data_IF_763286092423
#
_entry.id   IF_763286092423
#
_cell.length_a   1.000
_cell.length_b   1.000
_cell.length_c   1.000
_cell.angle_alpha   90.00
_cell.angle_beta   90.00
_cell.angle_gamma   90.00
#
_symmetry.space_group_name_H-M   'P 1'
#
loop_
_entity.id
_entity.type
_entity.pdbx_description
1 polymer ?
#
# COMPACT_ATOMS: atom_id res chain seq x y z
N UNK A 1 1.58 -27.00 -3.29
CA UNK A 1 1.90 -26.04 -2.68
C UNK A 1 3.02 -26.21 -1.40
N UNK A 2 4.19 -25.45 -1.83
CA UNK A 2 5.32 -25.82 -0.98
C UNK A 2 4.89 -24.00 0.23
N UNK A 3 4.55 -24.68 1.26
CA UNK A 3 4.73 -23.53 2.57
C UNK A 3 6.38 -22.96 2.80
N UNK A 4 6.74 -22.22 1.87
CA UNK A 4 8.03 -21.05 2.04
C UNK A 4 7.91 -20.76 3.50
N UNK A 5 8.40 -21.26 4.85
CA UNK A 5 8.64 -20.62 5.89
C UNK A 5 9.43 -19.39 5.29
N UNK A 6 8.91 -17.52 5.13
CA UNK A 6 9.86 -17.07 5.28
C UNK A 6 11.23 -16.92 6.73
N UNK A 7 11.93 -16.74 6.32
CA UNK A 7 13.16 -16.63 7.67
C UNK A 7 12.69 -15.58 8.36
N UNK A 8 12.65 -15.53 9.72
CA UNK A 8 12.71 -14.34 10.49
C UNK A 8 13.75 -14.34 10.34
N UNK A 9 14.19 -13.11 9.88
CA UNK A 9 15.45 -12.35 10.43
C UNK A 9 15.56 -12.14 12.10
N UNK A 10 16.20 -13.03 12.29
CA UNK A 10 16.41 -12.94 13.81
C UNK A 10 17.21 -11.51 14.24
N UNK A 11 17.66 -10.77 14.89
CA UNK A 11 18.48 -9.94 14.99
C UNK A 11 17.99 -8.19 14.40
N UNK A 12 17.33 -7.73 14.68
CA UNK A 12 16.33 -6.86 15.69
C UNK A 12 15.33 -6.89 16.10
N UNK A 13 15.21 -7.74 17.51
CA UNK A 13 13.71 -7.79 17.93
C UNK A 13 13.47 -6.31 19.38
N UNK A 14 13.28 -5.38 18.56
CA UNK A 14 12.63 -4.08 19.21
C UNK A 14 12.24 -3.04 18.86
N UNK A 15 11.36 -3.06 17.66
CA UNK A 15 10.66 -2.39 17.17
C UNK A 15 9.32 -2.01 17.05
N UNK A 16 8.68 -2.65 17.07
CA UNK A 16 7.09 -2.90 16.97
C UNK A 16 6.24 -1.93 18.19
N UNK A 17 6.97 -1.02 17.82
CA UNK A 17 5.47 0.35 17.78
C UNK A 17 5.12 0.67 16.40
N UNK A 18 3.74 -0.23 16.32
CA UNK A 18 3.05 -0.50 14.97
C UNK A 18 3.54 1.45 14.86
N UNK A 19 4.00 1.71 13.40
CA UNK A 19 4.35 3.12 13.33
C UNK A 19 3.17 3.79 13.07
N UNK A 20 2.85 5.40 13.77
CA UNK A 20 1.59 6.25 14.03
C UNK A 20 0.64 6.08 12.48
N UNK A 21 2.65 6.12 11.69
CA UNK A 21 1.78 6.38 10.06
C UNK A 21 0.63 4.96 9.85
N UNK A 22 1.23 3.31 9.68
CA UNK A 22 0.44 2.20 9.71
C UNK A 22 -0.95 2.46 10.23
N UNK A 23 -1.36 2.69 11.44
CA UNK A 23 -2.61 3.10 11.77
C UNK A 23 -3.28 3.88 11.56
N UNK A 24 -2.29 5.51 10.98
CA UNK A 24 -3.36 6.52 10.50
C UNK A 24 -3.54 6.34 9.30
N UNK A 25 -2.59 5.91 8.33
CA UNK A 25 -3.07 5.12 7.09
C UNK A 25 -4.34 4.01 6.72
N UNK A 26 -4.15 3.36 7.46
CA UNK A 26 -5.42 2.06 7.59
C UNK A 26 -6.46 2.18 8.16
N UNK A 27 -6.59 3.50 9.19
CA UNK A 27 -8.05 4.21 9.34
C UNK A 27 -8.83 5.19 8.79
N UNK A 28 -7.86 5.93 7.95
CA UNK A 28 -8.24 7.36 6.90
C UNK A 28 -8.58 5.50 5.27
N UNK A 29 -7.98 4.96 5.13
CA UNK A 29 -8.40 4.06 4.16
C UNK A 29 -9.84 3.30 4.51
N UNK A 30 -9.90 3.03 5.99
CA UNK A 30 -11.08 2.58 6.03
C UNK A 30 -12.74 3.40 6.08
N UNK A 31 -12.08 4.32 6.63
CA UNK A 31 -13.21 5.55 6.49
C UNK A 31 -13.37 5.72 5.10
N UNK A 32 -12.64 5.63 4.29
CA UNK A 32 -12.80 5.89 2.56
C UNK A 32 -13.37 4.84 2.24
N UNK A 33 -13.03 3.68 2.55
CA UNK A 33 -13.94 2.42 2.18
C UNK A 33 -15.67 2.85 2.39
N UNK A 34 -16.04 2.93 3.74
CA UNK A 34 -17.35 2.71 4.03
C UNK A 34 -18.11 3.63 3.12
N UNK A 35 -17.51 4.86 3.30
CA UNK A 35 -17.74 5.90 2.48
C UNK A 35 -18.28 5.45 0.95
N UNK A 36 -17.59 5.36 0.45
CA UNK A 36 -17.55 4.18 -0.99
C UNK A 36 -18.89 3.64 -1.26
N UNK A 37 -19.09 2.55 0.11
CA UNK A 37 -20.09 1.45 -0.48
C UNK A 37 -21.05 1.81 -1.12
N UNK A 38 -21.87 1.21 -1.81
CA UNK A 38 -23.07 1.18 -2.66
C UNK A 38 -23.23 2.03 -4.22
N UNK A 39 -21.32 2.71 -4.49
CA UNK A 39 -21.16 2.88 -5.73
C UNK A 39 -21.22 1.74 -6.99
N UNK A 40 -21.70 1.72 -7.99
CA UNK A 40 -21.67 0.79 -9.11
C UNK A 40 -20.15 0.30 -9.95
N UNK A 41 -19.86 -0.86 -9.23
CA UNK A 41 -18.44 -1.34 -9.07
C UNK A 41 -17.69 -1.85 -10.23
N UNK A 42 -16.84 -1.42 -10.95
CA UNK A 42 -16.26 -1.50 -12.72
C UNK A 42 -14.99 -2.76 -11.64
N UNK A 43 -15.38 -3.79 -12.52
CA UNK A 43 -14.10 -4.89 -12.05
C UNK A 43 -12.86 -4.19 -12.58
N UNK A 44 -11.91 -4.07 -11.69
CA UNK A 44 -10.70 -3.88 -12.31
C UNK A 44 -9.42 -4.84 -11.56
N UNK A 45 -8.24 -4.68 -12.31
CA UNK A 45 -6.86 -5.61 -11.69
C UNK A 45 -6.65 -5.96 -10.86
N UNK A 46 -7.08 -4.63 -9.33
CA UNK A 46 -6.35 -4.63 -8.62
C UNK A 46 -7.63 -5.50 -7.07
N UNK A 47 -9.18 -5.60 -7.74
CA UNK A 47 -9.77 -6.84 -7.27
C UNK A 47 -9.33 -7.57 -6.78
N UNK A 48 -9.09 -8.04 -5.42
CA UNK A 48 -9.29 -9.37 -5.32
C UNK A 48 -10.81 -10.31 -5.33
N UNK A 49 -10.48 -11.76 -5.95
CA UNK A 49 -11.19 -12.48 -5.74
C UNK A 49 -12.59 -12.83 -4.34
N UNK A 50 -11.83 -12.60 -3.74
CA UNK A 50 -12.47 -12.59 -2.37
C UNK A 50 -11.99 -11.48 -1.18
N UNK A 51 -12.65 -10.86 -1.24
CA UNK A 51 -12.59 -9.28 0.44
C UNK A 51 -11.37 -10.52 1.18
N UNK A 52 -9.76 -10.02 1.54
CA UNK A 52 -9.19 -10.64 2.45
C UNK A 52 -9.45 -10.80 3.85
N UNK A 53 -8.94 -11.33 4.70
CA UNK A 53 -9.79 -11.69 6.20
C UNK A 53 -8.50 -11.01 6.89
N UNK A 54 -7.66 -10.40 6.32
CA UNK A 54 -6.37 -9.41 7.30
C UNK A 54 -6.53 -7.95 7.08
N UNK A 55 -6.93 -7.02 8.37
CA UNK A 55 -6.67 -6.07 8.04
C UNK A 55 -6.21 -5.03 7.31
N UNK A 56 -6.08 -3.98 6.89
CA UNK A 56 -5.43 -3.28 6.37
C UNK A 56 -4.11 -3.26 7.47
N UNK A 57 -4.49 -2.30 8.50
CA UNK A 57 -3.51 -2.17 9.23
C UNK A 57 -2.22 -3.37 9.10
N UNK A 58 -3.17 -4.53 9.33
CA UNK A 58 -2.10 -5.80 9.71
C UNK A 58 -1.51 -6.23 8.48
N UNK A 59 -2.00 -6.07 7.56
CA UNK A 59 -1.61 -6.27 5.73
C UNK A 59 -0.02 -5.10 5.83
N UNK A 60 -0.76 -3.99 5.79
CA UNK A 60 0.80 -2.87 5.92
C UNK A 60 1.61 -2.95 7.13
N UNK A 61 1.48 -3.81 7.66
CA UNK A 61 2.39 -3.81 9.03
C UNK A 61 3.30 -5.11 8.84
N UNK A 62 2.77 -5.72 8.09
CA UNK A 62 2.98 -7.53 7.29
C UNK A 62 4.19 -6.75 6.13
N UNK A 63 4.13 -6.30 5.53
CA UNK A 63 4.65 -5.15 4.55
C UNK A 63 5.71 -4.85 4.72
N UNK A 64 5.74 -3.56 5.78
CA UNK A 64 6.97 -2.57 6.21
C UNK A 64 7.91 -3.65 6.71
N UNK A 65 7.08 -4.50 7.21
CA UNK A 65 7.90 -5.22 8.23
C UNK A 65 8.94 -6.41 7.40
N UNK A 66 8.61 -6.68 6.43
CA UNK A 66 9.18 -7.89 5.45
C UNK A 66 10.01 -7.17 3.86
N UNK A 67 9.68 -6.06 4.23
CA UNK A 67 10.06 -5.20 3.21
C UNK A 67 11.57 -3.67 3.42
N UNK A 68 11.27 -3.83 4.86
CA UNK A 68 12.15 -2.76 5.13
C UNK A 68 11.80 -1.32 4.26
N UNK A 69 10.70 -0.79 4.42
CA UNK A 69 9.53 0.40 4.08
C UNK A 69 10.14 1.32 4.64
N UNK A 70 10.50 2.46 4.34
CA UNK A 70 10.80 3.65 5.21
C UNK A 70 9.54 4.50 5.41
N UNK A 71 9.11 5.29 6.85
CA UNK A 71 8.69 5.87 6.84
C UNK A 71 7.86 6.81 5.97
N UNK A 72 8.68 7.39 4.97
CA UNK A 72 8.63 8.32 3.88
C UNK A 72 8.08 7.98 2.98
N UNK A 73 8.20 6.37 2.41
CA UNK A 73 7.65 5.61 1.45
C UNK A 73 6.00 5.13 1.55
N UNK A 74 5.69 5.14 3.22
CA UNK A 74 4.46 5.32 3.29
C UNK A 74 3.02 6.09 3.15
N UNK A 75 3.87 7.49 3.25
CA UNK A 75 3.14 8.99 3.08
C UNK A 75 3.51 8.87 1.97
N UNK A 76 4.69 8.82 0.94
CA UNK A 76 4.40 8.50 -0.50
C UNK A 76 3.21 7.17 -1.19
N UNK A 77 3.25 6.47 -0.39
CA UNK A 77 2.28 5.30 -1.08
C UNK A 77 0.91 6.02 -1.08
N UNK A 78 0.69 6.42 0.14
CA UNK A 78 -0.72 7.48 0.26
C UNK A 78 -1.30 8.48 -0.57
N UNK A 79 0.24 9.41 -0.83
CA UNK A 79 0.06 10.32 -1.58
C UNK A 79 -0.49 9.43 -3.42
N UNK A 80 0.25 8.39 -3.22
CA UNK A 80 -0.10 8.06 -4.95
C UNK A 80 -1.64 6.93 -4.99
N UNK A 81 -2.35 6.90 -3.44
CA UNK A 81 -3.18 6.34 -3.64
C UNK A 81 -4.65 7.68 -3.95
N UNK A 82 -4.07 8.95 -3.07
CA UNK A 82 -5.09 10.10 -3.64
C UNK A 82 -4.94 10.50 -4.20
N UNK A 83 -4.16 10.78 -5.48
CA UNK A 83 -3.30 10.70 -6.76
C UNK A 83 -4.92 9.91 -7.85
N UNK A 84 -4.65 8.75 -7.65
CA UNK A 84 -5.27 7.40 -8.52
C UNK A 84 -6.77 7.89 -8.48
N UNK A 85 -7.30 8.00 -6.96
CA UNK A 85 -8.61 8.40 -6.25
C UNK A 85 -8.91 9.30 -7.41
N UNK A 86 -8.24 10.82 -7.31
CA UNK A 86 -8.83 11.60 -8.01
C UNK A 86 -8.63 11.59 -9.61
N UNK A 87 -7.46 11.06 -10.08
CA UNK A 87 -7.24 10.95 -11.15
C UNK A 87 -8.08 10.30 -12.10
N UNK A 88 -8.83 8.83 -11.58
CA UNK A 88 -9.47 8.02 -11.97
C UNK A 88 -11.09 7.58 -10.89
N UNK A 89 -12.10 7.99 -11.23
CA UNK A 89 -13.10 7.98 -10.87
C UNK A 89 -13.76 6.63 -10.71
N UNK A 90 -13.13 5.96 -11.60
CA UNK A 90 -14.15 4.47 -11.96
C UNK A 90 -13.05 3.60 -11.28
N UNK A 91 -12.30 3.97 -10.84
CA UNK A 91 -11.19 2.89 -9.73
C UNK A 91 -11.45 3.72 -8.66
N UNK A 92 -12.34 2.87 -7.55
CA UNK A 92 -13.22 3.39 -6.27
C UNK A 92 -11.97 2.15 -5.53
N UNK A 93 -11.72 2.86 -4.17
CA UNK A 93 -11.01 1.92 -3.10
C UNK A 93 -12.00 1.50 -2.41
N UNK A 94 -12.39 0.19 -2.41
CA UNK A 94 -13.11 -0.60 -1.43
C UNK A 94 -12.58 -1.91 -1.09
N UNK A 95 -13.17 -2.39 -0.46
CA UNK A 95 -12.69 -4.16 0.25
C UNK A 95 -12.19 -4.73 -0.30
N UNK A 96 -12.31 -4.93 -2.16
CA UNK A 96 -12.49 -6.31 -2.47
C UNK A 96 -10.41 -5.31 -3.02
N UNK A 97 -10.73 -4.01 -3.38
CA UNK A 97 -9.69 -3.75 -4.23
C UNK A 97 -8.39 -3.26 -3.57
N UNK A 98 -8.63 -2.29 -2.21
CA UNK A 98 -7.89 -1.82 -1.18
C UNK A 98 -6.46 -2.43 -1.17
N UNK A 99 -6.41 -3.91 -0.24
CA UNK A 99 -5.13 -4.58 -0.34
C UNK A 99 -4.07 -4.70 -1.26
N UNK A 100 -4.65 -5.10 -2.59
CA UNK A 100 -3.65 -4.88 -3.66
C UNK A 100 -3.21 -3.36 -4.13
N UNK A 101 -4.30 -2.24 -4.20
CA UNK A 101 -3.94 -1.17 -4.17
C UNK A 101 -3.14 -0.64 -3.79
N UNK A 102 -2.82 -0.41 -1.95
CA UNK A 102 -2.04 0.17 -0.99
C UNK A 102 -1.10 -1.19 -1.56
N UNK A 103 -1.00 -2.02 -1.21
CA UNK A 103 0.21 -3.03 -1.95
C UNK A 103 1.49 -2.39 -2.57
N UNK A 104 1.13 -2.05 -3.94
CA UNK A 104 1.50 -1.98 -5.06
C UNK A 104 1.50 -0.31 -4.71
N UNK A 105 0.80 0.07 -3.99
CA UNK A 105 1.00 1.74 -4.08
C UNK A 105 2.93 1.77 -3.06
N UNK A 106 3.13 0.61 -2.17
CA UNK A 106 3.90 0.66 -1.24
C UNK A 106 4.94 0.27 -1.95
N UNK A 107 4.80 -0.66 -2.90
CA UNK A 107 5.85 -1.51 -3.38
C UNK A 107 7.01 -0.36 -4.35
N UNK A 108 5.72 0.73 -5.32
CA UNK A 108 6.40 1.49 -6.08
C UNK A 108 7.68 2.60 -5.34
N UNK A 109 6.47 3.16 -4.48
CA UNK A 109 7.21 4.38 -3.44
C UNK A 109 8.52 3.65 -2.99
N UNK A 110 9.17 2.37 -2.65
CA UNK A 110 9.92 1.64 -2.10
C UNK A 110 10.65 1.78 -3.14
N UNK A 111 10.37 1.57 -4.17
CA UNK A 111 11.47 1.32 -5.65
C UNK A 111 11.87 2.85 -6.19
N UNK A 112 10.99 3.53 -5.58
CA UNK A 112 11.36 4.67 -6.52
C UNK A 112 12.21 5.80 -5.52
N UNK A 113 11.78 5.52 -4.21
CA UNK A 113 12.81 6.45 -2.92
C UNK A 113 13.20 5.82 -2.21
N UNK A 114 13.37 4.53 -1.46
CA UNK A 114 14.55 3.98 -1.04
C UNK A 114 15.81 3.14 -1.72
N UNK A 115 17.16 3.42 -1.66
CA UNK A 115 18.04 2.62 -2.51
C UNK A 115 18.12 1.59 -2.17
N UNK A 116 17.97 1.20 -0.82
CA UNK A 116 18.05 -0.48 -0.48
C UNK A 116 16.43 -1.24 -1.39
N UNK A 117 16.42 -1.66 -2.23
CA UNK A 117 15.57 -2.32 -3.12
C UNK A 117 15.33 -3.91 -2.94
N UNK A 118 14.29 -4.69 -3.03
CA UNK A 118 14.59 -6.02 -2.98
C UNK A 118 13.94 -6.44 -4.62
N UNK A 119 13.69 -7.62 -5.24
CA UNK A 119 13.26 -8.40 -6.75
C UNK A 119 11.94 -8.25 -6.57
N UNK A 120 11.23 -8.38 -7.53
CA UNK A 120 9.87 -8.31 -8.11
C UNK A 120 9.71 -9.94 -7.31
N UNK A 121 10.46 -11.19 -7.38
CA UNK A 121 9.94 -12.33 -6.80
C UNK A 121 9.59 -12.09 -4.76
N UNK A 122 10.53 -11.53 -4.47
CA UNK A 122 10.68 -10.85 -2.60
C UNK A 122 9.29 -10.35 -2.67
N UNK A 123 8.89 -9.03 -3.73
CA UNK A 123 7.71 -8.54 -3.24
C UNK A 123 6.54 -9.42 -3.21
N UNK A 124 6.18 -9.84 -4.58
CA UNK A 124 4.95 -10.73 -4.43
C UNK A 124 5.14 -12.02 -3.57
N UNK A 125 6.08 -12.95 -2.73
CA UNK A 125 5.90 -13.25 -2.00
C UNK A 125 5.29 -12.74 -0.28
N UNK A 126 6.15 -11.38 -0.34
CA UNK A 126 5.21 -10.53 0.69
C UNK A 126 4.00 -10.14 0.69
N UNK A 127 3.42 -9.86 -0.44
CA UNK A 127 2.17 -9.37 -1.20
C UNK A 127 1.20 -10.68 -0.81
N UNK A 128 1.71 -12.01 -1.57
CA UNK A 128 0.73 -13.05 -1.08
C UNK A 128 0.03 -13.48 -3.10
N UNK A 129 0.94 -12.88 -3.25
CA UNK A 129 0.42 -12.79 -5.05
C UNK A 129 1.45 -13.75 -5.93
N UNK A 130 1.03 -13.56 -7.10
CA UNK A 130 2.23 -14.11 -7.97
C UNK A 130 2.95 -13.14 -8.52
N UNK A 131 4.34 -13.47 -9.09
CA UNK A 131 5.03 -12.11 -9.74
C UNK A 131 4.49 -11.67 -10.75
N UNK A 132 3.77 -12.00 -12.14
CA UNK A 132 3.04 -12.03 -12.44
C UNK A 132 1.70 -11.03 -12.51
N UNK A 133 1.58 -11.21 -11.61
CA UNK A 133 -0.15 -9.89 -10.79
C UNK A 133 0.64 -9.04 -10.38
N UNK A 134 1.97 -9.37 -9.52
CA UNK A 134 3.03 -8.07 -9.09
C UNK A 134 3.21 -6.65 -10.79
N UNK A 135 4.06 -7.82 -11.50
CA UNK A 135 4.65 -7.06 -12.73
C UNK A 135 3.16 -6.09 -13.27
N UNK A 136 1.76 -7.14 -13.50
CA UNK A 136 1.25 -6.68 -14.44
C UNK A 136 0.16 -4.92 -13.23
N UNK A 137 0.15 -5.70 -12.44
CA UNK A 137 -0.41 -4.08 -11.59
C UNK A 137 0.70 -2.84 -11.71
N UNK A 138 2.05 -3.14 -11.21
CA UNK A 138 3.06 -2.12 -11.84
C UNK A 138 2.43 -1.35 -12.52
N UNK A 139 2.72 -1.60 -13.82
CA UNK A 139 2.71 -1.40 -15.15
C UNK A 139 1.44 -0.77 -14.93
N UNK A 140 0.23 -1.08 -14.44
CA UNK A 140 -1.34 -0.57 -14.69
C UNK A 140 -1.08 0.46 -14.03
N UNK A 141 -0.32 0.28 -12.31
CA UNK A 141 -0.65 1.46 -11.67
C UNK A 141 -0.04 2.72 -11.78
N UNK A 142 1.31 2.41 -12.48
CA UNK A 142 2.05 3.63 -13.19
C UNK A 142 1.90 4.30 -13.90
N UNK A 143 0.68 3.65 -15.05
CA UNK A 143 0.19 4.34 -16.38
C UNK A 143 -1.01 5.01 -15.60
N UNK A 144 -1.92 4.47 -14.61
CA UNK A 144 -3.05 5.40 -13.70
C UNK A 144 -2.34 6.54 -13.08
N UNK A 145 -0.87 6.94 -12.89
CA UNK A 145 -0.48 7.69 -12.02
C UNK A 145 0.30 8.71 -13.46
N UNK A 146 0.05 8.39 -14.36
CA UNK A 146 0.69 9.00 -15.82
C UNK A 146 1.90 9.04 -15.37
N UNK A 147 3.01 7.69 -14.87
CA UNK A 147 4.17 8.11 -14.43
C UNK A 147 4.80 9.04 -13.46
N UNK A 148 4.00 10.08 -13.00
CA UNK A 148 4.11 11.07 -12.26
C UNK A 148 4.35 10.91 -10.43
N UNK A 149 5.13 9.98 -10.47
CA UNK A 149 6.01 9.25 -9.06
C UNK A 149 6.29 10.87 -8.10
N UNK A 150 7.27 11.87 -8.47
CA UNK A 150 7.78 12.80 -7.96
C UNK A 150 6.60 13.19 -6.90
N UNK A 151 6.91 13.60 -5.80
CA UNK A 151 6.17 14.18 -4.54
C UNK A 151 7.27 15.42 -4.04
N UNK A 152 6.22 16.74 -4.82
CA UNK A 152 6.72 17.94 -3.72
C UNK A 152 6.87 17.82 -1.68
N UNK A 153 8.26 18.40 -1.50
CA UNK A 153 8.41 18.36 -0.23
C UNK A 153 6.79 19.01 0.92
N UNK A 154 6.28 19.80 0.42
CA UNK A 154 5.09 21.10 1.01
C UNK A 154 4.35 19.94 0.83
N UNK A 155 3.59 19.02 -0.10
CA UNK A 155 2.92 17.88 -0.74
C UNK A 155 3.03 16.61 0.45
N UNK A 156 4.39 16.32 0.41
CA UNK A 156 4.82 15.51 1.97
C UNK A 156 3.88 15.83 2.95
N UNK A 157 4.71 16.97 3.10
CA UNK A 157 4.06 17.44 4.61
C UNK A 157 2.89 17.33 5.21
N UNK A 158 2.17 18.14 4.01
CA UNK A 158 0.72 18.38 4.24
C UNK A 158 0.02 16.74 4.59
N UNK A 159 0.22 15.81 3.91
CA UNK A 159 0.28 14.20 3.95
C UNK A 159 0.48 13.81 5.50
N UNK A 160 1.75 14.02 5.33
CA UNK A 160 2.35 14.11 6.93
C UNK A 160 1.32 13.79 8.10
N UNK A 161 1.19 15.22 8.00
CA UNK A 161 0.57 16.28 9.24
C UNK A 161 -0.70 15.55 9.32
N UNK A 162 -1.99 14.96 7.94
CA UNK A 162 -3.05 14.53 8.17
C UNK A 162 -3.24 13.16 8.31
N UNK A 163 -2.54 12.18 8.64
CA UNK A 163 -2.00 10.95 8.36
C UNK A 163 -1.39 10.93 9.97
N UNK A 164 -0.59 11.80 10.60
CA UNK A 164 -0.59 12.13 12.08
C UNK A 164 -1.70 12.78 12.91
N UNK A 165 -2.42 12.75 12.09
CA UNK A 165 -3.95 13.30 13.23
C UNK A 165 -4.65 12.41 13.09
N UNK A 166 -5.21 11.64 12.25
CA UNK A 166 -5.98 10.70 12.09
C UNK A 166 -5.62 9.50 13.40
N UNK A 167 -4.06 9.23 13.08
CA UNK A 167 -3.58 8.02 14.21
C UNK A 167 -3.75 8.28 15.95
N UNK A 168 -4.35 9.83 16.51
CA UNK A 168 -4.24 10.53 17.35
C UNK A 168 -5.56 9.97 18.36
N UNK A 169 -6.85 9.67 17.37
CA UNK A 169 -7.71 8.64 17.91
C UNK A 169 -8.32 7.79 18.54
#
# INVERSE_FOLDING_TARGET
>A
MSQIRLRPCEQDCNRTQESRLVKGISEILEQLIELAEGLDIKDSLFHSQKVPSITLENYMSRIVRYTKCSEECLVIAFIYLSRIQELNQELQLNRQSAHRLLFIAIVLAIKYQDDDIFKNDYYAKVGGITMWELNDMEEVFLELLDYKLFVQQDLYYLNLKKIKQSSRK
#
